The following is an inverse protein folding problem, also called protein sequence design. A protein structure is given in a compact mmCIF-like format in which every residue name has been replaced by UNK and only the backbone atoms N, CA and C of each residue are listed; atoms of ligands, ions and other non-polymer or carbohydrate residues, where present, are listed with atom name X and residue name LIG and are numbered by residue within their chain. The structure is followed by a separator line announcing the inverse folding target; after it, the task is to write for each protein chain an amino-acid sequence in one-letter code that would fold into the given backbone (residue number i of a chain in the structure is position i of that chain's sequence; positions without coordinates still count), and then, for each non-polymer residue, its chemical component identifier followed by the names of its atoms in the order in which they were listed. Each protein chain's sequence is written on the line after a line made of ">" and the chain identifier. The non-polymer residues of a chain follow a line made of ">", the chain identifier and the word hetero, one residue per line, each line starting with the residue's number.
data_IF_208990285555
#
_entry.id   IF_208990285555
#
_cell.length_a   1.000
_cell.length_b   1.000
_cell.length_c   1.000
_cell.angle_alpha   90.00
_cell.angle_beta   90.00
_cell.angle_gamma   90.00
#
_symmetry.space_group_name_H-M   'P 1'
#
loop_
_entity.id
_entity.type
_entity.pdbx_description
1 polymer ?
#
# COMPACT_ATOMS: atom_id res chain seq x y z
N UNK A 1 -3.82 -8.74 -15.72
CA UNK A 1 -2.59 -7.90 -14.20
C UNK A 1 -3.08 -7.41 -13.72
N UNK A 2 -2.97 -7.61 -12.42
CA UNK A 2 -2.73 -6.98 -11.23
C UNK A 2 -2.46 -5.67 -11.07
N UNK A 3 -3.37 -4.76 -10.67
CA UNK A 3 -3.27 -3.44 -9.11
C UNK A 3 -2.02 -4.22 -8.18
N UNK A 4 -1.13 -3.98 -8.05
CA UNK A 4 -0.30 -3.88 -6.58
C UNK A 4 -0.13 -2.72 -5.35
N UNK A 5 -0.30 -3.22 -4.44
CA UNK A 5 -0.01 -2.25 -2.70
C UNK A 5 1.38 -2.48 -2.24
N UNK A 6 2.42 -1.92 -2.72
CA UNK A 6 3.50 -2.47 -1.92
C UNK A 6 4.13 -1.63 -0.72
N UNK A 7 3.64 -2.20 0.38
CA UNK A 7 3.58 -1.77 1.61
C UNK A 7 4.80 -1.73 2.75
N UNK A 8 5.62 -0.79 2.18
CA UNK A 8 7.25 -0.84 3.26
C UNK A 8 6.70 -0.55 4.98
N UNK A 9 7.32 -1.11 5.32
CA UNK A 9 8.01 -1.13 7.12
C UNK A 9 8.62 -1.49 7.47
N UNK A 10 9.25 -0.76 8.70
CA UNK A 10 10.47 -0.93 9.53
C UNK A 10 11.00 -2.09 9.28
N UNK A 11 10.59 -3.29 10.01
CA UNK A 11 11.40 -4.58 10.64
C UNK A 11 10.49 -5.36 11.28
N UNK A 12 10.91 -6.72 10.76
CA UNK A 12 9.99 -7.25 11.15
C UNK A 12 10.11 -7.81 12.70
N UNK A 13 9.48 -8.20 13.78
CA UNK A 13 9.39 -8.24 15.55
C UNK A 13 9.63 -7.30 16.11
N UNK A 14 8.99 -6.66 15.15
CA UNK A 14 8.66 -4.67 15.81
C UNK A 14 7.36 -4.41 16.51
N UNK A 15 6.99 -3.32 16.87
CA UNK A 15 5.87 -3.32 17.88
C UNK A 15 4.59 -2.94 17.34
N UNK A 16 4.77 -2.20 15.86
CA UNK A 16 4.04 -1.47 15.04
C UNK A 16 3.49 -1.95 14.14
N UNK A 17 4.85 -2.88 13.21
CA UNK A 17 4.38 -3.13 12.67
C UNK A 17 3.40 -4.35 12.26
N UNK A 18 3.56 -5.43 13.41
CA UNK A 18 2.44 -6.59 13.52
C UNK A 18 1.00 -6.17 13.51
N UNK A 19 0.88 -4.72 13.59
CA UNK A 19 -0.98 -4.12 13.63
C UNK A 19 -0.99 -4.11 12.24
N UNK A 20 -0.63 -3.62 11.50
CA UNK A 20 -0.54 -3.05 9.86
C UNK A 20 -0.38 -4.14 9.33
N UNK A 21 0.29 -5.59 9.73
CA UNK A 21 -0.32 -6.77 9.10
C UNK A 21 -1.38 -7.72 9.17
N UNK A 22 -1.52 -7.01 10.27
CA UNK A 22 -3.23 -7.49 10.82
C UNK A 22 -4.37 -7.07 9.98
N UNK A 23 -3.96 -5.56 10.45
CA UNK A 23 -4.99 -4.70 9.18
C UNK A 23 -4.96 -5.12 7.98
N UNK A 24 -4.23 -5.35 7.14
CA UNK A 24 -3.88 -6.07 5.74
C UNK A 24 -4.52 -7.00 5.59
N UNK A 25 -4.00 -7.85 6.35
CA UNK A 25 -4.95 -9.41 6.71
C UNK A 25 -6.31 -9.37 6.62
N UNK A 26 -6.70 -8.39 7.70
CA UNK A 26 -8.70 -8.68 8.14
C UNK A 26 -9.38 -8.00 6.75
N UNK A 27 -8.43 -6.93 5.65
CA UNK A 27 -9.09 -6.31 4.63
C UNK A 27 -8.42 -7.22 3.11
N UNK A 28 -7.23 -8.19 3.05
CA UNK A 28 -7.03 -8.98 1.99
C UNK A 28 -7.95 -9.70 1.15
N UNK A 29 -9.70 -10.29 1.38
CA UNK A 29 -10.46 -10.18 0.82
C UNK A 29 -10.84 -9.14 0.03
N UNK A 30 -10.85 -8.25 0.25
CA UNK A 30 -11.68 -7.34 -0.61
C UNK A 30 -10.40 -6.31 -1.34
N UNK A 31 -9.02 -6.73 -0.93
CA UNK A 31 -7.93 -6.48 -2.39
C UNK A 31 -7.98 -7.73 -3.73
N UNK A 32 -8.30 -8.95 -3.18
CA UNK A 32 -8.66 -9.74 -3.96
C UNK A 32 -9.44 -9.53 -5.10
N UNK A 33 -10.93 -9.37 -4.40
CA UNK A 33 -12.10 -8.87 -4.82
C UNK A 33 -11.97 -7.79 -6.08
N UNK A 34 -10.89 -6.68 -5.38
CA UNK A 34 -10.69 -5.51 -6.65
C UNK A 34 -9.41 -6.29 -7.53
N UNK A 35 -9.45 -7.75 -7.47
CA UNK A 35 -7.95 -7.63 -8.26
C UNK A 35 -6.54 -7.09 -8.33
N UNK A 36 -6.30 -7.13 -6.95
CA UNK A 36 -5.49 -5.94 -6.69
C UNK A 36 -4.05 -7.29 -5.18
N UNK A 37 -3.27 -6.97 -5.25
CA UNK A 37 -2.55 -7.69 -4.64
C UNK A 37 -1.33 -7.06 -3.58
N UNK A 38 -1.50 -7.70 -2.41
CA UNK A 38 -0.70 -7.05 -1.60
C UNK A 38 0.93 -7.46 -1.43
N UNK A 39 1.84 -6.69 -0.96
CA UNK A 39 3.40 -6.74 -0.82
C UNK A 39 3.94 -6.19 -0.01
N UNK A 40 3.89 -6.66 1.54
CA UNK A 40 4.34 -5.88 2.90
C UNK A 40 6.40 -6.29 2.43
N UNK A 41 6.36 -5.11 2.74
CA UNK A 41 8.49 -5.52 2.20
C UNK A 41 9.02 -4.27 3.70
N UNK A 42 10.01 -5.14 4.05
CA UNK A 42 11.20 -5.08 5.01
C UNK A 42 12.36 -5.42 4.27
N UNK A 43 13.23 -4.50 4.88
CA UNK A 43 14.80 -4.92 5.07
C UNK A 43 15.35 -6.17 5.85
N UNK A 44 14.64 -6.90 6.33
CA UNK A 44 14.38 -8.31 6.65
C UNK A 44 15.09 -9.29 5.96
N UNK A 45 15.32 -10.19 5.76
CA UNK A 45 15.67 -12.07 5.17
C UNK A 45 14.12 -12.51 5.22
N UNK A 46 13.66 -13.04 4.34
CA UNK A 46 12.91 -13.78 3.93
C UNK A 46 12.62 -15.18 5.30
N UNK A 47 13.60 -15.86 5.82
CA UNK A 47 13.83 -16.18 6.77
C UNK A 47 13.37 -15.77 7.98
N UNK A 48 14.05 -14.51 8.39
CA UNK A 48 12.91 -14.18 9.42
C UNK A 48 11.01 -13.41 9.14
N UNK A 49 11.27 -13.64 8.36
CA UNK A 49 9.74 -13.38 7.79
C UNK A 49 8.56 -14.87 7.93
N UNK A 50 9.32 -15.89 7.69
CA UNK A 50 8.91 -17.25 7.66
C UNK A 50 8.67 -17.14 9.37
N UNK A 51 9.69 -17.10 10.09
CA UNK A 51 9.72 -16.84 11.80
C UNK A 51 8.67 -15.98 12.10
N UNK A 52 8.37 -15.13 12.09
CA UNK A 52 7.60 -13.86 12.35
C UNK A 52 6.21 -14.16 11.85
N UNK A 53 5.60 -14.39 10.75
CA UNK A 53 4.67 -15.59 10.28
C UNK A 53 4.22 -16.60 11.32
N UNK A 54 5.17 -17.61 11.95
CA UNK A 54 4.61 -18.51 12.53
C UNK A 54 4.68 -18.30 13.76
N UNK A 55 5.19 -17.54 14.25
CA UNK A 55 5.11 -16.72 15.76
C UNK A 55 4.17 -15.84 16.17
N UNK A 56 3.84 -14.88 15.29
CA UNK A 56 3.19 -13.59 16.19
C UNK A 56 1.93 -14.12 15.17
N UNK A 57 1.07 -14.06 16.32
CA UNK A 57 -0.97 -14.23 15.65
C UNK A 57 -1.46 -13.53 15.06
N UNK A 58 -0.86 -12.06 15.05
CA UNK A 58 -1.12 -11.03 14.10
C UNK A 58 -0.45 -11.54 12.55
N UNK A 59 0.53 -11.59 12.45
CA UNK A 59 1.16 -11.52 11.11
C UNK A 59 0.73 -12.97 10.79
N UNK A 60 0.64 -14.02 10.98
CA UNK A 60 0.01 -15.36 10.75
C UNK A 60 -1.22 -15.17 10.08
N UNK A 61 -1.97 -14.25 10.40
CA UNK A 61 -2.83 -13.94 9.48
C UNK A 61 -2.93 -13.57 7.91
N UNK A 62 -1.65 -13.30 7.44
CA UNK A 62 -1.08 -12.41 6.16
C UNK A 62 -1.64 -14.06 5.15
N UNK A 63 -1.98 -13.55 4.10
CA UNK A 63 -2.25 -14.87 3.30
C UNK A 63 -1.33 -14.09 2.00
N UNK A 64 -0.78 -12.80 2.02
CA UNK A 64 0.27 -11.77 0.62
C UNK A 64 1.63 -12.21 1.26
N UNK A 65 2.35 -12.15 -0.14
CA UNK A 65 3.81 -12.22 0.56
C UNK A 65 4.61 -11.52 1.32
N UNK A 66 5.33 -11.36 2.31
CA UNK A 66 6.27 -11.23 3.18
C UNK A 66 7.68 -10.97 2.28
N UNK A 67 7.62 -10.25 1.94
CA UNK A 67 9.04 -9.31 0.87
C UNK A 67 10.24 -9.34 1.66
N UNK A 68 11.50 -9.52 1.57
CA UNK A 68 12.41 -9.38 2.23
C UNK A 68 13.68 -8.55 1.22
N UNK A 69 13.89 -7.43 1.15
CA UNK A 69 14.49 -6.49 1.09
C UNK A 69 16.36 -6.31 1.50
N UNK A 70 16.92 -7.36 2.28
CA UNK A 70 18.06 -7.24 2.71
C UNK A 70 19.35 -6.71 2.36
N UNK A 71 19.44 -6.24 0.90
CA UNK A 71 20.01 -5.41 -0.04
C UNK A 71 19.55 -4.03 0.02
N UNK A 72 18.41 -3.43 0.29
CA UNK A 72 18.00 -2.04 0.35
C UNK A 72 17.66 -1.93 -0.98
N UNK A 73 17.39 -2.80 -2.34
CA UNK A 73 17.50 -2.15 -3.51
C UNK A 73 15.73 -1.69 -3.65
N UNK A 74 14.89 -2.44 -3.17
CA UNK A 74 13.32 -1.84 -3.30
C UNK A 74 13.16 -0.53 -2.26
N UNK A 75 13.81 -0.48 -1.14
CA UNK A 75 13.55 0.46 0.10
C UNK A 75 14.40 1.93 -0.79
N UNK A 76 15.36 2.07 -1.63
CA UNK A 76 16.28 2.86 -1.93
C UNK A 76 15.57 3.37 -3.33
N UNK A 77 15.01 2.46 -4.14
CA UNK A 77 14.22 2.45 -5.30
C UNK A 77 12.90 3.36 -5.35
N UNK A 78 12.16 2.94 -3.65
CA UNK A 78 10.65 4.23 -3.98
C UNK A 78 11.10 5.07 -2.98
N UNK A 79 12.33 5.38 -2.55
CA UNK A 79 13.02 6.55 -1.58
C UNK A 79 12.06 6.65 -0.07
N UNK A 80 12.16 5.66 0.61
CA UNK A 80 11.90 5.33 1.63
C UNK A 80 12.75 4.67 2.35
N UNK A 81 14.49 4.34 2.54
CA UNK A 81 15.36 4.07 2.79
C UNK A 81 15.56 5.10 3.68
N UNK A 82 15.94 4.68 4.96
CA UNK A 82 16.69 5.28 6.02
C UNK A 82 18.22 4.87 6.23
N UNK A 83 19.14 5.07 5.36
CA UNK A 83 20.45 4.98 5.46
C UNK A 83 21.00 4.74 6.78
N UNK A 84 20.70 6.04 7.86
CA UNK A 84 21.90 5.57 9.32
C UNK A 84 20.83 4.22 9.86
N UNK A 85 19.53 3.95 9.73
CA UNK A 85 19.40 2.53 10.52
C UNK A 85 19.00 1.15 9.67
N UNK A 86 19.47 1.43 8.23
CA UNK A 86 19.28 -0.15 7.04
C UNK A 86 17.82 0.08 7.39
N UNK A 87 16.76 0.55 7.97
CA UNK A 87 15.34 0.28 7.66
C UNK A 87 14.38 0.96 6.57
N UNK A 88 13.24 0.87 6.41
CA UNK A 88 12.38 1.39 5.65
C UNK A 88 11.52 2.54 6.59
N UNK A 89 10.94 3.91 6.08
CA UNK A 89 9.89 4.21 6.05
C UNK A 89 8.78 3.60 5.91
N UNK A 90 7.61 4.17 6.44
CA UNK A 90 6.07 3.13 6.26
C UNK A 90 5.88 3.82 4.61
N UNK A 91 6.02 3.16 4.02
CA UNK A 91 5.34 3.48 1.94
C UNK A 91 4.80 2.98 2.40
N UNK A 92 3.62 3.43 1.63
CA UNK A 92 2.23 2.64 0.70
C UNK A 92 2.62 3.20 -0.74
N UNK A 93 2.21 2.54 -1.86
CA UNK A 93 2.42 2.74 -2.99
C UNK A 93 1.33 1.74 -4.07
N UNK A 94 0.34 2.65 -4.65
CA UNK A 94 -0.42 1.50 -5.31
C UNK A 94 0.01 1.73 -6.81
N UNK A 95 0.20 1.15 -7.08
CA UNK A 95 1.10 0.36 -8.91
C UNK A 95 -0.17 -0.27 -9.87
N UNK A 96 -0.25 0.19 -10.72
CA UNK A 96 -1.40 0.12 -12.14
C UNK A 96 -0.49 -1.35 -12.52
N UNK A 97 -1.30 -2.16 -13.25
CA UNK A 97 -1.23 -3.13 -14.62
C UNK A 97 0.37 -2.36 -15.05
N UNK A 98 0.73 -1.46 -15.59
CA UNK A 98 1.47 -0.97 -16.39
C UNK A 98 2.54 -0.89 -15.56
N UNK A 99 2.70 -0.96 -14.40
CA UNK A 99 3.85 -0.67 -13.63
C UNK A 99 3.86 0.73 -13.09
N UNK A 100 3.10 1.71 -13.55
CA UNK A 100 2.78 3.21 -13.60
C UNK A 100 2.60 3.48 -11.30
N UNK A 101 3.08 4.47 -11.09
CA UNK A 101 2.79 4.23 -9.20
C UNK A 101 1.80 5.23 -9.52
N UNK A 102 -0.09 4.77 -9.23
CA UNK A 102 -0.89 5.96 -8.76
C UNK A 102 -1.06 6.80 -7.42
N UNK A 103 -0.67 6.18 -6.42
CA UNK A 103 -0.36 6.89 -5.51
C UNK A 103 0.79 6.96 -4.47
N UNK A 104 1.19 7.65 -3.94
CA UNK A 104 2.09 7.06 -3.44
C UNK A 104 1.95 8.02 -1.59
N UNK A 105 2.47 7.44 -0.65
CA UNK A 105 2.07 7.72 0.89
C UNK A 105 3.24 7.31 1.71
N UNK A 106 3.75 8.08 2.71
CA UNK A 106 5.20 7.80 3.32
C UNK A 106 4.59 8.53 4.61
N UNK A 107 5.00 7.84 5.86
CA UNK A 107 4.72 8.15 7.30
C UNK A 107 5.73 7.88 7.88
N UNK A 108 6.08 8.62 8.86
CA UNK A 108 6.56 8.69 10.15
C UNK A 108 6.77 7.31 10.64
N UNK A 109 7.63 6.25 10.93
CA UNK A 109 7.85 5.15 11.34
C UNK A 109 6.85 4.87 12.88
N UNK A 110 6.67 6.14 13.38
CA UNK A 110 5.61 5.94 14.81
C UNK A 110 4.29 5.99 14.95
N UNK A 111 3.94 6.27 13.42
CA UNK A 111 2.75 6.83 12.57
C UNK A 111 2.49 5.68 11.88
N UNK A 112 1.14 4.60 11.94
CA UNK A 112 0.59 2.82 11.51
C UNK A 112 -0.09 4.12 10.48
N UNK A 113 -0.57 3.26 9.67
CA UNK A 113 -1.36 3.25 8.28
C UNK A 113 -2.77 2.37 8.81
N UNK A 114 -3.86 2.87 7.81
CA UNK A 114 -4.99 2.58 7.63
C UNK A 114 -5.18 1.70 6.12
N UNK A 115 -5.35 0.33 6.16
CA UNK A 115 -5.59 -0.41 5.25
C UNK A 115 -6.90 -0.08 4.36
N UNK A 116 -7.63 0.40 4.61
CA UNK A 116 -9.30 0.71 4.14
C UNK A 116 -8.40 1.93 3.40
N UNK A 117 -8.10 2.49 3.98
CA UNK A 117 -7.63 3.89 2.88
C UNK A 117 -6.92 3.82 1.70
N UNK A 118 -5.93 2.40 2.10
CA UNK A 118 -4.86 2.22 0.82
C UNK A 118 -6.12 1.50 -0.19
N UNK A 119 -7.18 0.78 0.21
CA UNK A 119 -8.04 0.21 -0.62
C UNK A 119 -9.04 0.86 -1.20
N UNK A 120 -9.48 2.02 -0.66
CA UNK A 120 -10.18 3.28 -1.15
C UNK A 120 -9.02 4.07 -2.25
N UNK A 121 -8.09 3.92 -2.21
CA UNK A 121 -7.43 4.35 -3.65
C UNK A 121 -6.85 3.77 -4.71
N UNK A 122 -6.83 1.98 -4.12
CA UNK A 122 -6.83 1.27 -5.49
C UNK A 122 -8.44 1.42 -6.05
N UNK A 123 -9.37 1.27 -5.59
CA UNK A 123 -10.48 1.65 -5.87
C UNK A 123 -10.32 2.93 -7.03
N UNK A 124 -10.38 4.09 -6.04
CA UNK A 124 -9.75 5.68 -6.98
C UNK A 124 -8.70 5.09 -8.49
N UNK A 125 -7.89 4.54 -8.32
CA UNK A 125 -7.38 4.23 -9.26
C UNK A 125 -7.69 3.09 -10.37
N UNK A 126 -8.37 1.95 -9.97
CA UNK A 126 -9.25 1.37 -10.93
C UNK A 126 -10.13 2.17 -12.04
N UNK A 127 -10.63 3.11 -10.97
CA UNK A 127 -12.07 3.66 -11.64
C UNK A 127 -11.41 4.78 -12.61
N UNK A 128 -10.56 5.31 -12.48
CA UNK A 128 -9.80 6.80 -13.22
C UNK A 128 -9.35 5.60 -14.77
N UNK A 129 -8.93 4.93 -14.19
CA UNK A 129 -8.25 4.09 -15.04
C UNK A 129 -9.32 3.33 -16.18
N UNK A 130 -10.14 2.86 -15.57
CA UNK A 130 -11.62 2.51 -16.31
C UNK A 130 -12.55 3.89 -17.08
N UNK A 131 -12.87 5.15 -16.97
CA UNK A 131 -13.35 6.08 -17.02
C UNK A 131 -12.18 7.08 -17.70
N UNK A 132 -11.72 7.09 -18.26
CA UNK A 132 -10.80 8.48 -19.18
C UNK A 132 -11.70 9.92 -18.90
N UNK A 133 -11.09 10.86 -18.52
CA UNK A 133 -11.55 12.19 -18.54
C UNK A 133 -12.01 12.24 -17.32
N UNK A 134 -12.18 10.93 -16.31
CA UNK A 134 -13.15 11.19 -14.98
C UNK A 134 -11.97 11.71 -13.84
N UNK A 135 -12.44 12.44 -12.82
CA UNK A 135 -11.62 12.62 -11.36
C UNK A 135 -12.09 12.17 -10.29
N UNK A 136 -11.35 11.82 -9.45
CA UNK A 136 -12.33 10.86 -8.01
C UNK A 136 -11.68 12.50 -7.18
N UNK A 137 -13.11 13.09 -7.00
CA UNK A 137 -12.81 14.50 -5.82
C UNK A 137 -12.37 14.07 -4.67
N UNK A 138 -11.80 14.41 -3.57
CA UNK A 138 -11.41 14.28 -2.00
C UNK A 138 -12.69 13.63 -1.34
N UNK A 139 -12.05 12.62 -0.74
CA UNK A 139 -12.89 11.79 0.05
C UNK A 139 -14.11 10.87 -0.89
N UNK A 140 -13.49 10.90 -2.26
CA UNK A 140 -14.52 9.83 -3.07
C UNK A 140 -14.17 8.31 -2.82
N UNK A 141 -15.07 7.88 -2.82
CA UNK A 141 -15.41 6.44 -2.66
C UNK A 141 -16.10 5.62 -3.38
N UNK A 142 -16.59 4.52 -3.58
CA UNK A 142 -17.29 3.53 -5.22
C UNK A 142 -18.84 3.91 -4.26
N UNK A 143 -19.61 4.46 -5.82
CA UNK A 143 -20.55 4.92 -5.91
C UNK A 143 -20.77 6.69 -5.35
N UNK A 144 -19.70 7.23 -5.88
CA UNK A 144 -19.78 8.69 -5.17
C UNK A 144 -19.21 9.07 -6.33
N UNK A 145 -20.02 10.83 -6.91
CA UNK A 145 -19.81 11.47 -8.01
C UNK A 145 -17.75 11.89 -8.28
N UNK A 146 -18.08 11.83 -9.84
CA UNK A 146 -16.93 12.41 -10.12
C UNK A 146 -17.06 13.54 -10.77
N UNK A 147 -16.17 14.04 -10.84
CA UNK A 147 -16.31 15.31 -11.80
C UNK A 147 -15.47 14.98 -13.53
N UNK A 148 -15.89 16.00 -14.21
CA UNK A 148 -15.36 16.15 -16.00
C UNK A 148 -14.11 16.90 -15.89
N UNK A 149 -13.42 17.16 -15.53
CA UNK A 149 -12.14 18.53 -15.59
C UNK A 149 -13.23 19.36 -17.13
N UNK A 150 -13.45 20.58 -17.15
CA UNK A 150 -13.07 21.68 -17.66
C UNK A 150 -13.21 22.88 -17.73
N UNK A 151 -13.13 23.59 -18.19
CA UNK A 151 -12.22 24.96 -18.12
C UNK A 151 -13.97 25.48 -17.58
N UNK A 152 -14.85 25.11 -18.37
CA UNK A 152 -15.93 25.91 -17.25
C UNK A 152 -16.59 25.80 -16.17
N UNK A 153 -15.37 24.86 -15.72
CA UNK A 153 -15.99 24.32 -14.22
C UNK A 153 -14.97 25.39 -13.06
N UNK A 154 -14.00 26.35 -13.85
CA UNK A 154 -12.98 27.13 -13.32
C UNK A 154 -14.15 27.84 -12.24
N UNK A 155 -13.39 28.45 -11.34
CA UNK A 155 -14.42 29.03 -10.57
C UNK A 155 -15.67 28.65 -9.85
N UNK A 156 -16.38 27.20 -9.96
CA UNK A 156 -17.80 27.20 -10.14
C UNK A 156 -17.86 25.98 -9.22
N UNK A 157 -16.30 25.74 -8.42
CA UNK A 157 -16.68 24.32 -7.69
C UNK A 157 -15.64 24.82 -6.43
#
# INVERSE_FOLDING_TARGET
>A
MLFRSFVFMPAAFTFNCPTEVEDAADNYEAFQKLGAEIYVITTDTHFSHKVWHETSPAVGKAQFALVGDPTHTLTRMFGVHIEEEGLALRGTFVINPEGVIKTAEIHDNAIARDMKETLRKVKAAQYVAKNPGQVCPAKWDEGKKTLAPSIDLVGKI
#
